data_IF_717093362024
#
_entry.id   IF_717093362024
#
_cell.length_a   1.000
_cell.length_b   1.000
_cell.length_c   1.000
_cell.angle_alpha   90.00
_cell.angle_beta   90.00
_cell.angle_gamma   90.00
#
_symmetry.space_group_name_H-M   'P 1'
#
loop_
_entity.id
_entity.type
_entity.pdbx_description
1 polymer ?
#
# COMPACT_ATOMS: atom_id res chain seq x y z
N UNK A 1 -1.54 28.79 -11.73
CA UNK A 1 -0.37 28.54 -10.66
C UNK A 1 -1.86 27.49 -9.62
N UNK A 2 -1.90 26.54 -9.95
CA UNK A 2 -2.58 25.55 -9.19
C UNK A 2 -1.97 24.76 -8.16
N UNK A 3 -2.17 25.66 -6.61
CA UNK A 3 -1.07 24.83 -5.89
C UNK A 3 -1.99 23.64 -5.48
N UNK A 4 -0.98 22.66 -5.12
CA UNK A 4 -1.27 21.60 -4.93
C UNK A 4 -1.94 21.29 -3.68
N UNK A 5 -2.85 21.23 -3.33
CA UNK A 5 -3.83 20.93 -2.05
C UNK A 5 -3.31 19.98 -1.34
N UNK A 6 -2.20 20.02 0.31
CA UNK A 6 -2.29 19.24 0.90
C UNK A 6 -2.58 17.83 1.04
N UNK A 7 -2.53 16.42 0.13
CA UNK A 7 -3.81 15.54 0.14
C UNK A 7 -4.07 15.48 1.68
N UNK A 8 -5.09 15.36 1.92
CA UNK A 8 -5.71 14.81 3.39
C UNK A 8 -4.99 13.47 4.03
N UNK A 9 -4.48 13.79 5.45
CA UNK A 9 -4.68 12.72 5.56
C UNK A 9 -5.48 11.17 6.29
N UNK A 10 -5.06 10.08 5.80
CA UNK A 10 -6.08 8.92 5.90
C UNK A 10 -6.95 9.24 6.68
N UNK A 11 -8.47 8.57 7.03
CA UNK A 11 -9.41 8.16 7.74
C UNK A 11 -9.17 7.12 8.49
N UNK A 12 -8.00 6.74 9.12
CA UNK A 12 -7.67 5.43 9.49
C UNK A 12 -8.67 4.65 10.16
N UNK A 13 -9.52 5.35 10.74
CA UNK A 13 -10.83 4.57 11.44
C UNK A 13 -11.42 3.48 10.73
N UNK A 14 -11.80 4.39 9.50
CA UNK A 14 -12.46 3.83 8.61
C UNK A 14 -11.35 2.46 7.67
N UNK A 15 -10.47 2.96 7.36
CA UNK A 15 -9.57 1.58 6.62
C UNK A 15 -9.37 0.71 7.68
N UNK A 16 -9.00 0.94 9.19
CA UNK A 16 -9.09 -0.35 9.89
C UNK A 16 -10.03 -1.40 9.91
N UNK A 17 -11.72 -0.45 9.62
CA UNK A 17 -12.88 -1.23 9.70
C UNK A 17 -12.58 -2.44 7.95
N UNK A 18 -12.40 -1.43 7.03
CA UNK A 18 -12.52 -2.62 5.70
C UNK A 18 -11.61 -2.82 5.36
N UNK A 19 -10.23 -2.35 5.51
CA UNK A 19 -9.10 -3.51 4.88
C UNK A 19 -8.73 -4.82 5.63
N UNK A 20 -9.70 -5.61 5.59
CA UNK A 20 -9.42 -6.88 5.56
C UNK A 20 -9.00 -7.90 4.49
N UNK A 21 -9.10 -7.93 2.98
CA UNK A 21 -8.62 -8.19 2.19
C UNK A 21 -6.73 -7.66 2.19
N UNK A 22 -6.77 -7.04 2.54
CA UNK A 22 -5.08 -6.42 2.54
C UNK A 22 -4.65 -7.28 3.82
N UNK A 23 -5.46 -7.02 5.06
CA UNK A 23 -4.82 -7.91 5.81
C UNK A 23 -4.81 -8.98 5.96
N UNK A 24 -5.75 -10.41 5.13
CA UNK A 24 -5.90 -11.43 4.73
C UNK A 24 -4.40 -11.65 3.86
N UNK A 25 -3.81 -10.68 3.10
CA UNK A 25 -2.73 -10.85 2.27
C UNK A 25 -1.48 -11.13 2.79
N UNK A 26 -1.72 -9.60 3.95
CA UNK A 26 -0.70 -9.41 4.59
C UNK A 26 -0.23 -10.65 5.34
N UNK A 27 -1.02 -11.87 5.96
CA UNK A 27 -0.43 -12.81 6.18
C UNK A 27 0.23 -13.66 6.02
N UNK A 28 -0.25 -13.92 4.64
CA UNK A 28 0.75 -14.40 3.62
C UNK A 28 2.29 -14.38 3.73
N UNK A 29 2.33 -12.61 3.58
CA UNK A 29 4.08 -11.87 3.36
C UNK A 29 4.33 -12.47 4.87
N UNK A 30 3.90 -12.08 5.87
CA UNK A 30 3.94 -12.89 7.32
C UNK A 30 4.93 -13.78 7.42
N UNK A 31 4.04 -14.59 6.92
CA UNK A 31 4.94 -15.99 6.86
C UNK A 31 6.29 -16.76 5.86
N UNK A 32 6.22 -15.58 5.29
CA UNK A 32 7.11 -15.79 4.35
C UNK A 32 8.32 -14.95 5.00
N UNK A 33 8.23 -13.87 5.70
CA UNK A 33 8.77 -12.91 6.74
C UNK A 33 9.87 -13.85 7.68
N UNK A 34 8.91 -14.95 8.09
CA UNK A 34 9.29 -15.71 9.41
C UNK A 34 10.33 -14.94 10.38
N UNK A 35 9.43 -13.79 11.35
CA UNK A 35 10.84 -13.16 11.87
C UNK A 35 11.24 -14.23 13.18
N UNK A 36 12.19 -13.80 13.30
CA UNK A 36 12.88 -14.49 14.63
C UNK A 36 13.34 -13.59 15.63
N UNK A 37 13.24 -14.74 16.72
CA UNK A 37 14.37 -13.77 18.08
C UNK A 37 15.72 -12.88 18.26
N UNK A 38 15.67 -11.67 18.31
CA UNK A 38 16.38 -10.67 18.34
C UNK A 38 16.66 -10.21 17.31
N UNK A 39 15.69 -10.16 16.03
CA UNK A 39 15.99 -9.40 14.86
C UNK A 39 15.31 -8.21 15.32
N UNK A 40 15.77 -7.13 14.40
CA UNK A 40 15.33 -5.95 14.41
C UNK A 40 14.48 -5.71 12.76
N UNK A 41 13.45 -5.47 12.81
CA UNK A 41 12.63 -5.63 11.73
C UNK A 41 11.95 -4.39 11.74
N UNK A 42 11.98 -3.83 10.24
CA UNK A 42 11.40 -2.68 9.92
C UNK A 42 10.26 -2.64 9.02
N UNK A 43 8.78 -2.07 9.71
CA UNK A 43 7.86 -2.69 8.75
C UNK A 43 7.29 -1.16 8.07
N UNK A 44 7.44 -0.88 6.68
CA UNK A 44 7.31 0.66 6.08
C UNK A 44 5.50 0.49 5.32
N UNK A 45 5.26 1.20 5.73
CA UNK A 45 3.95 1.70 5.70
C UNK A 45 3.26 1.09 6.84
N UNK A 46 3.40 0.84 7.61
CA UNK A 46 2.63 -0.26 9.26
C UNK A 46 1.10 0.14 9.31
N UNK A 47 0.59 1.43 8.37
CA UNK A 47 -1.03 1.99 8.75
C UNK A 47 -0.75 1.85 10.40
N UNK A 48 -2.01 1.45 10.72
CA UNK A 48 -3.02 1.14 11.77
C UNK A 48 -2.27 -0.27 12.64
N UNK A 49 -1.22 -0.53 12.21
CA UNK A 49 -0.29 -1.70 13.29
C UNK A 49 -0.52 -3.05 13.21
N UNK A 50 -1.81 -2.95 12.60
CA UNK A 50 -2.41 -4.83 12.54
C UNK A 50 -1.30 -5.79 12.32
N UNK A 51 -0.79 -5.72 11.16
CA UNK A 51 0.46 -6.72 11.19
C UNK A 51 1.90 -6.08 11.88
N UNK A 52 1.90 -5.50 12.00
CA UNK A 52 3.31 -4.51 13.25
C UNK A 52 3.23 -5.50 13.96
N UNK A 53 2.07 -5.26 14.88
CA UNK A 53 1.74 -6.25 15.95
C UNK A 53 2.14 -7.86 16.02
N UNK A 54 1.73 -8.14 15.20
CA UNK A 54 2.17 -9.79 14.81
C UNK A 54 2.91 -10.17 14.36
N UNK A 55 4.21 -9.61 13.91
CA UNK A 55 5.48 -9.30 13.41
C UNK A 55 5.64 -9.41 14.75
N UNK A 56 5.35 -8.53 15.81
CA UNK A 56 6.45 -8.54 17.17
C UNK A 56 5.82 -9.99 17.74
N UNK A 57 4.93 -10.30 17.86
CA UNK A 57 3.82 -11.42 19.04
C UNK A 57 4.55 -12.81 17.76
N UNK A 58 4.68 -12.75 16.60
CA UNK A 58 5.14 -14.08 16.31
C UNK A 58 6.84 -14.02 16.37
N UNK A 59 7.86 -13.19 16.54
CA UNK A 59 8.58 -12.89 16.39
C UNK A 59 9.83 -13.65 17.74
N UNK A 60 8.69 -13.53 18.70
CA UNK A 60 9.81 -14.16 19.77
C UNK A 60 10.46 -13.00 20.44
N UNK A 61 10.54 -11.86 20.76
CA UNK A 61 11.42 -11.20 21.25
C UNK A 61 12.16 -10.27 20.19
N UNK A 62 11.66 -10.31 19.29
CA UNK A 62 11.73 -9.40 17.77
C UNK A 62 12.13 -7.41 18.24
N UNK A 63 12.68 -6.63 18.15
CA UNK A 63 12.50 -5.24 18.01
C UNK A 63 11.87 -5.22 16.81
N UNK A 64 10.64 -4.48 16.82
CA UNK A 64 9.99 -3.82 15.90
C UNK A 64 9.60 -2.58 15.35
N UNK A 65 10.55 -2.07 14.46
CA UNK A 65 10.05 -0.54 14.08
C UNK A 65 8.91 -0.14 13.04
N UNK A 66 7.87 0.48 13.39
CA UNK A 66 7.06 0.61 12.07
C UNK A 66 7.03 2.13 11.77
N UNK A 67 6.81 2.09 10.30
CA UNK A 67 7.10 3.66 9.82
C UNK A 67 5.82 4.19 9.22
N UNK A 68 5.21 5.01 8.95
CA UNK A 68 4.30 5.29 7.97
C UNK A 68 4.14 6.84 8.00
N UNK A 69 3.86 7.37 6.56
CA UNK A 69 3.58 9.14 6.09
C UNK A 69 2.38 9.64 7.00
N UNK A 70 1.52 8.31 7.30
CA UNK A 70 0.45 9.39 7.90
C UNK A 70 0.20 9.29 9.08
N UNK A 71 0.31 10.67 10.09
CA UNK A 71 0.38 10.99 11.54
C UNK A 71 -1.15 10.25 12.42
N UNK A 72 -1.91 10.15 11.06
CA UNK A 72 -3.80 9.49 11.42
C UNK A 72 -3.40 8.01 11.77
N UNK A 73 -2.77 7.07 10.98
CA UNK A 73 -2.54 5.96 11.45
C UNK A 73 -1.34 5.93 12.09
N UNK A 74 -0.57 6.57 12.16
CA UNK A 74 0.66 5.98 13.21
C UNK A 74 -0.50 6.22 14.77
N UNK A 75 -0.98 7.58 15.08
CA UNK A 75 -1.65 7.44 16.05
C UNK A 75 -2.63 6.46 16.65
N UNK A 76 -3.02 5.67 15.58
CA UNK A 76 -4.08 4.48 15.43
C UNK A 76 -3.31 3.18 15.55
N UNK A 77 -1.95 2.99 14.86
CA UNK A 77 -1.22 2.02 15.48
C UNK A 77 -0.77 2.02 17.21
N UNK A 78 -0.31 3.11 17.85
CA UNK A 78 0.16 3.74 18.53
C UNK A 78 -1.09 3.40 20.07
N UNK A 79 -2.40 3.91 19.43
CA UNK A 79 -3.61 3.20 20.20
C UNK A 79 -3.89 2.23 20.52
N UNK A 80 -3.96 1.05 19.60
CA UNK A 80 -4.27 0.12 19.85
C UNK A 80 -3.19 -0.54 19.97
N UNK A 81 -1.74 -0.73 19.42
CA UNK A 81 -0.60 -1.80 20.01
C UNK A 81 0.68 -1.17 20.53
N UNK A 82 0.40 -0.18 21.77
CA UNK A 82 1.17 0.72 21.90
C UNK A 82 2.82 0.17 22.56
N UNK A 83 3.28 -1.30 22.60
CA UNK A 83 4.14 -2.14 22.82
C UNK A 83 4.42 -2.88 21.90
N UNK A 84 3.97 -2.88 20.99
CA UNK A 84 4.17 -4.17 19.99
C UNK A 84 5.08 -3.61 19.04
N UNK A 85 5.58 -2.21 18.81
CA UNK A 85 6.57 -1.42 17.95
C UNK A 85 6.85 -0.12 18.22
N UNK A 86 8.26 0.28 17.92
CA UNK A 86 8.38 1.92 17.51
C UNK A 86 7.98 2.04 16.41
N UNK A 87 6.94 3.41 16.84
CA UNK A 87 6.06 3.82 15.17
C UNK A 87 6.95 5.15 15.05
N UNK A 88 7.11 5.47 14.02
CA UNK A 88 8.16 6.55 13.42
C UNK A 88 7.28 6.83 12.29
N UNK A 89 7.78 8.27 12.03
CA UNK A 89 6.80 9.17 10.81
C UNK A 89 7.73 9.36 9.74
N UNK A 90 7.49 8.51 8.62
CA UNK A 90 8.63 8.76 7.28
C UNK A 90 8.29 7.94 6.08
N UNK A 91 8.68 8.79 5.51
CA UNK A 91 8.85 8.56 3.86
C UNK A 91 9.37 7.15 3.72
N UNK A 92 9.37 6.38 2.55
CA UNK A 92 10.10 5.09 2.71
C UNK A 92 10.90 5.18 1.31
N UNK A 93 10.93 6.18 0.66
CA UNK A 93 12.09 6.84 0.12
C UNK A 93 12.98 7.92 0.47
N UNK A 94 13.45 7.74 1.49
CA UNK A 94 14.10 8.99 2.14
C UNK A 94 13.56 8.07 4.34
N UNK A 95 14.30 7.05 4.45
CA UNK A 95 14.55 6.39 6.25
C UNK A 95 15.25 7.26 7.01
N UNK A 96 14.41 7.71 8.22
CA UNK A 96 15.39 8.28 9.22
C UNK A 96 16.47 7.60 9.73
N UNK A 97 16.98 6.61 9.03
CA UNK A 97 17.80 5.25 10.14
C UNK A 97 19.24 5.06 9.43
N UNK A 98 19.84 4.65 10.45
CA UNK A 98 21.57 4.68 9.83
C UNK A 98 21.61 3.24 8.90
N UNK A 99 22.27 3.50 8.40
CA UNK A 99 22.45 1.62 7.53
C UNK A 99 22.99 0.79 8.31
N UNK A 100 22.31 -0.30 7.46
CA UNK A 100 22.60 -1.55 8.32
C UNK A 100 22.08 -1.71 10.03
N UNK A 101 20.88 -1.08 9.88
CA UNK A 101 20.34 -1.14 11.38
C UNK A 101 19.38 -2.16 11.57
N UNK A 102 18.59 -2.92 10.55
CA UNK A 102 17.64 -3.86 10.09
C UNK A 102 17.87 -5.49 10.21
N UNK A 103 17.71 -6.27 10.85
CA UNK A 103 17.82 -8.04 10.12
C UNK A 103 16.72 -8.19 8.94
N UNK A 104 15.66 -7.22 8.96
CA UNK A 104 14.76 -7.32 7.53
C UNK A 104 13.86 -6.13 7.63
N UNK A 105 13.23 -5.92 6.31
CA UNK A 105 12.36 -5.32 6.03
C UNK A 105 11.18 -5.75 5.54
N UNK A 106 10.00 -5.53 5.97
CA UNK A 106 9.08 -6.13 5.87
C UNK A 106 7.77 -5.26 5.36
N UNK A 107 7.20 -5.21 4.33
CA UNK A 107 6.09 -4.20 3.61
C UNK A 107 5.09 -4.82 2.90
N UNK A 108 4.07 -4.83 3.32
CA UNK A 108 2.59 -4.57 2.50
C UNK A 108 1.80 -3.58 2.07
N UNK A 109 1.01 -3.67 1.14
CA UNK A 109 -0.35 -2.57 0.49
C UNK A 109 0.24 -1.30 0.48
N UNK A 110 1.68 -0.97 0.42
CA UNK A 110 2.70 0.05 0.74
C UNK A 110 3.31 0.85 -0.88
N UNK A 111 4.36 -0.05 -1.18
CA UNK A 111 5.31 0.34 -2.58
C UNK A 111 4.55 0.75 -3.83
N UNK A 112 3.49 0.83 -3.49
CA UNK A 112 2.78 1.18 -5.29
C UNK A 112 2.13 3.01 -4.81
N UNK A 113 2.08 3.25 -3.31
CA UNK A 113 2.04 4.92 -3.20
C UNK A 113 3.63 5.29 -3.31
N UNK A 114 4.42 4.96 -3.05
CA UNK A 114 5.76 5.41 -3.72
C UNK A 114 6.42 5.33 -4.63
N UNK A 115 6.41 6.44 -5.64
CA UNK A 115 6.19 6.47 -7.17
C UNK A 115 7.73 6.37 -7.10
N UNK A 116 8.74 6.81 -6.97
CA UNK A 116 10.48 6.51 -6.67
C UNK A 116 10.70 5.14 -6.62
N UNK A 117 10.64 4.56 -7.00
CA UNK A 117 11.01 2.81 -6.19
C UNK A 117 12.85 2.50 -6.62
N UNK A 118 13.65 2.92 -7.51
CA UNK A 118 14.97 3.70 -7.34
C UNK A 118 15.19 3.38 -6.45
N UNK A 119 14.73 5.22 -5.49
CA UNK A 119 15.17 5.74 -4.42
C UNK A 119 14.80 4.60 -3.25
N UNK A 120 13.14 4.11 -3.27
CA UNK A 120 12.92 3.28 -2.38
C UNK A 120 13.73 1.83 -1.94
N UNK A 121 14.14 1.16 -2.91
CA UNK A 121 14.67 0.30 -2.66
C UNK A 121 16.55 0.17 -2.79
N UNK A 122 17.09 1.48 -3.11
CA UNK A 122 18.46 2.04 -2.59
C UNK A 122 18.35 2.53 -0.98
N UNK A 123 17.27 3.08 -0.44
CA UNK A 123 16.91 3.11 0.92
C UNK A 123 16.58 2.19 1.78
N UNK A 124 16.09 0.96 1.24
CA UNK A 124 15.49 -0.49 1.81
C UNK A 124 17.08 -1.19 2.13
N UNK A 125 17.75 -1.47 1.22
CA UNK A 125 18.79 -1.73 1.16
C UNK A 125 20.17 -1.12 1.66
N UNK A 126 20.04 0.09 1.82
CA UNK A 126 20.97 1.04 2.96
C UNK A 126 20.79 0.44 4.27
N UNK A 127 19.62 0.68 4.51
CA UNK A 127 19.26 0.31 6.12
C UNK A 127 18.88 -1.16 6.58
N UNK A 128 19.36 -2.07 5.36
CA UNK A 128 19.58 -3.39 5.75
C UNK A 128 20.61 -3.87 6.28
N UNK A 129 21.43 -4.87 7.29
CA UNK A 129 22.35 -5.27 7.70
C UNK A 129 22.54 -6.18 6.35
N UNK A 130 23.91 -6.59 6.25
CA UNK A 130 24.76 -7.69 5.38
C UNK A 130 23.94 -8.93 5.66
N UNK A 131 23.46 -9.73 5.13
CA UNK A 131 22.72 -11.02 4.77
C UNK A 131 21.33 -10.29 5.27
N UNK A 132 20.70 -9.38 5.49
CA UNK A 132 19.46 -9.07 6.03
C UNK A 132 18.67 -9.05 4.64
N UNK A 133 17.13 -9.48 5.09
CA UNK A 133 16.53 -9.52 3.81
C UNK A 133 15.02 -8.42 3.35
N UNK A 134 14.86 -8.49 2.24
CA UNK A 134 13.40 -7.75 2.12
C UNK A 134 12.35 -8.87 2.19
N UNK A 135 11.15 -8.68 2.47
CA UNK A 135 9.95 -9.70 2.10
C UNK A 135 8.86 -8.29 1.67
N UNK A 136 8.08 -8.27 0.84
CA UNK A 136 7.43 -7.60 0.32
C UNK A 136 6.18 -7.68 -0.42
N UNK A 137 4.22 -7.30 -0.21
CA UNK A 137 3.60 -7.16 -1.25
C UNK A 137 2.76 -6.05 -1.78
N UNK A 138 3.24 -5.63 -2.90
CA UNK A 138 2.00 -4.13 -3.13
C UNK A 138 1.34 -4.66 -4.91
N UNK A 139 0.36 -3.22 -4.27
CA UNK A 139 -0.34 -3.48 -6.13
C UNK A 139 0.85 -3.23 -7.21
N UNK A 140 0.45 -4.35 -7.94
CA UNK A 140 2.06 -4.32 -9.69
C UNK A 140 1.10 -4.81 -10.85
N UNK A 141 1.67 -4.50 -11.65
CA UNK A 141 0.88 -5.14 -12.94
C UNK A 141 -0.37 -4.27 -13.15
N UNK A 142 -1.26 -5.17 -13.83
CA UNK A 142 -2.86 -4.31 -14.08
C UNK A 142 -3.27 -4.22 -12.84
N UNK A 143 -3.26 -4.26 -11.84
CA UNK A 143 -4.23 -3.85 -10.58
C UNK A 143 -4.92 -2.86 -10.92
N UNK A 144 -6.27 -3.27 -10.41
CA UNK A 144 -7.18 -2.37 -10.67
C UNK A 144 -7.45 -2.30 -12.23
N UNK A 145 -6.78 -2.56 -13.16
CA UNK A 145 -7.24 -1.76 -14.39
C UNK A 145 -8.62 -1.84 -14.55
N UNK A 146 -9.53 -2.04 -14.58
CA UNK A 146 -10.82 -2.15 -15.22
C UNK A 146 -11.64 -0.93 -14.06
N UNK A 147 -11.69 -0.69 -13.05
CA UNK A 147 -11.65 0.09 -12.26
C UNK A 147 -10.88 1.85 -12.58
N UNK A 148 -10.15 1.59 -12.70
CA UNK A 148 -8.96 3.03 -13.05
C UNK A 148 -9.19 2.93 -14.78
N UNK A 149 -9.36 2.16 -15.07
CA UNK A 149 -10.20 2.42 -17.00
C UNK A 149 -11.26 3.21 -16.89
N UNK A 150 -12.30 2.90 -16.10
CA UNK A 150 -14.27 3.76 -15.84
C UNK A 150 -13.32 5.14 -15.04
N UNK A 151 -12.63 5.12 -13.95
CA UNK A 151 -12.58 6.50 -13.35
C UNK A 151 -11.44 7.64 -14.48
N UNK A 152 -10.78 6.87 -15.20
CA UNK A 152 -9.96 7.81 -16.51
C UNK A 152 -11.04 7.96 -17.58
N UNK A 153 -12.18 7.36 -17.68
CA UNK A 153 -13.22 7.75 -18.80
C UNK A 153 -13.87 8.88 -18.09
N UNK A 154 -14.73 8.65 -16.88
CA UNK A 154 -14.90 10.00 -16.44
C UNK A 154 -14.24 11.28 -15.39
N UNK A 155 -13.05 10.96 -15.43
CA UNK A 155 -11.99 11.84 -15.24
C UNK A 155 -12.29 13.15 -16.55
N UNK A 156 -12.58 12.36 -17.62
CA UNK A 156 -12.68 13.39 -18.76
C UNK A 156 -14.18 13.74 -19.32
N UNK A 157 -15.29 13.54 -18.51
CA UNK A 157 -16.58 13.79 -18.52
C UNK A 157 -16.36 15.30 -18.79
N UNK A 158 -17.94 16.08 -19.18
CA UNK A 158 -17.94 17.66 -18.94
C UNK A 158 -17.91 17.65 -17.22
N UNK A 159 -18.68 16.75 -16.26
CA UNK A 159 -18.92 17.37 -15.27
C UNK A 159 -17.79 16.74 -14.48
N UNK A 160 -16.98 15.86 -14.45
CA UNK A 160 -16.09 15.70 -13.31
C UNK A 160 -14.61 16.23 -13.84
N UNK A 161 -14.23 16.95 -15.52
CA UNK A 161 -13.13 17.15 -16.29
C UNK A 161 -11.77 18.00 -15.56
N UNK A 162 -12.93 19.34 -15.10
CA UNK A 162 -12.24 20.13 -14.63
C UNK A 162 -11.54 19.75 -13.45
N UNK A 163 -12.03 19.35 -12.52
CA UNK A 163 -11.56 18.80 -11.27
C UNK A 163 -9.81 18.00 -11.08
N UNK A 164 -9.81 17.63 -12.43
CA UNK A 164 -8.95 16.72 -12.70
C UNK A 164 -7.69 17.15 -13.74
N UNK A 165 -7.82 18.33 -14.22
CA UNK A 165 -6.81 19.29 -14.88
C UNK A 165 -5.26 18.89 -14.57
N UNK A 166 -4.27 18.39 -15.09
CA UNK A 166 -2.99 18.39 -14.86
C UNK A 166 -2.78 17.49 -13.49
N UNK A 167 -3.64 16.42 -13.03
CA UNK A 167 -3.39 15.64 -11.96
C UNK A 167 -2.80 13.94 -12.45
N UNK A 168 -1.80 13.63 -11.91
CA UNK A 168 -1.56 12.50 -12.31
C UNK A 168 -1.83 11.66 -11.37
N UNK A 169 -2.23 10.25 -11.37
CA UNK A 169 -2.37 8.82 -10.75
C UNK A 169 -1.51 9.08 -9.68
N UNK A 170 -1.61 9.08 -8.10
CA UNK A 170 -0.82 8.97 -6.67
C UNK A 170 -0.12 7.76 -6.63
N UNK A 171 -0.66 6.76 -8.17
CA UNK A 171 0.16 5.30 -7.80
C UNK A 171 0.97 5.10 -8.72
N UNK A 172 1.83 4.28 -8.73
CA UNK A 172 2.97 3.37 -9.61
C UNK A 172 2.73 1.44 -9.63
N UNK A 173 1.59 1.12 -10.19
CA UNK A 173 2.53 -0.03 -10.77
C UNK A 173 3.34 -1.07 -10.99
N UNK A 174 3.95 -1.68 -10.52
CA UNK A 174 5.30 -1.44 -11.57
C UNK A 174 4.98 -2.43 -11.80
N UNK A 175 5.64 -3.49 -13.12
CA UNK A 175 5.85 -4.24 -13.58
C UNK A 175 6.96 -5.58 -12.90
N UNK A 176 6.65 -6.93 -12.93
CA UNK A 176 7.54 -8.03 -12.06
C UNK A 176 9.20 -7.58 -12.38
N UNK A 177 9.00 -7.32 -14.21
CA UNK A 177 10.38 -7.03 -14.50
C UNK A 177 11.22 -6.15 -14.32
N UNK A 178 10.25 -4.91 -14.15
CA UNK A 178 10.61 -3.32 -13.73
C UNK A 178 11.50 -3.57 -12.30
N UNK A 179 10.39 -4.28 -11.27
CA UNK A 179 10.85 -4.14 -9.96
C UNK A 179 12.35 -5.38 -9.99
N UNK A 180 11.83 -6.34 -10.43
CA UNK A 180 13.18 -7.03 -10.52
C UNK A 180 14.59 -6.56 -11.06
N UNK A 181 14.40 -5.73 -11.73
CA UNK A 181 15.69 -5.21 -12.55
C UNK A 181 15.70 -3.71 -11.76
N UNK A 182 15.01 -3.23 -10.74
CA UNK A 182 15.10 -1.70 -9.80
C UNK A 182 16.20 -2.53 -8.47
N UNK A 183 15.75 -3.78 -7.89
CA UNK A 183 16.27 -4.46 -6.88
C UNK A 183 17.51 -5.01 -7.12
N UNK A 184 18.08 -5.98 -8.15
CA UNK A 184 18.75 -5.91 -8.89
C UNK A 184 20.25 -4.46 -8.67
N UNK A 185 19.44 -3.74 -9.50
CA UNK A 185 20.12 -2.27 -9.91
C UNK A 185 21.04 -1.52 -8.23
N UNK A 186 19.85 -2.18 -7.08
CA UNK A 186 20.13 -1.49 -5.95
C UNK A 186 20.99 -2.31 -4.88
N UNK A 187 21.61 -3.77 -5.49
CA UNK A 187 22.51 -4.33 -4.76
C UNK A 187 21.73 -5.82 -4.39
N UNK A 188 20.49 -6.11 -4.20
CA UNK A 188 19.70 -7.15 -3.74
C UNK A 188 20.47 -8.30 -4.77
N UNK A 189 20.42 -9.43 -4.10
CA UNK A 189 20.53 -11.00 -4.31
C UNK A 189 19.84 -11.81 -3.99
N UNK A 190 19.57 -12.98 -5.04
CA UNK A 190 18.33 -14.03 -4.58
C UNK A 190 17.05 -13.31 -4.50
N UNK A 191 16.86 -12.11 -5.54
CA UNK A 191 15.64 -11.78 -6.00
C UNK A 191 14.91 -12.66 -6.82
N UNK A 192 13.59 -12.81 -5.88
CA UNK A 192 12.43 -13.18 -6.21
C UNK A 192 11.49 -12.33 -6.06
N UNK A 193 10.71 -12.28 -7.58
CA UNK A 193 9.56 -11.19 -8.01
C UNK A 193 8.31 -12.58 -8.44
N UNK A 194 7.31 -12.50 -8.10
CA UNK A 194 5.91 -12.71 -8.36
C UNK A 194 4.38 -11.92 -8.89
N UNK A 195 3.92 -12.26 -9.27
CA UNK A 195 2.84 -11.63 -9.59
C UNK A 195 1.61 -12.66 -9.66
N UNK A 196 0.62 -12.15 -8.38
CA UNK A 196 -0.32 -13.25 -8.65
C UNK A 196 -1.87 -12.16 -8.67
N UNK A 197 -3.01 -12.90 -9.38
CA UNK A 197 -4.34 -12.52 -9.16
C UNK A 197 -5.08 -12.62 -7.70
N UNK A 198 -5.60 -11.40 -7.63
CA UNK A 198 -6.03 -11.55 -5.86
C UNK A 198 -7.44 -10.97 -5.64
N UNK A 199 -8.16 -11.27 -6.75
CA UNK A 199 -9.56 -10.64 -6.62
C UNK A 199 -10.48 -10.89 -5.99
N UNK A 200 -11.70 -9.78 -5.52
CA UNK A 200 -11.75 -9.60 -4.04
C UNK A 200 -13.28 -8.98 -4.58
N UNK A 201 -14.24 -9.91 -4.27
CA UNK A 201 -15.68 -10.05 -4.46
C UNK A 201 -16.31 -9.17 -3.42
N UNK A 202 -17.14 -8.50 -3.79
CA UNK A 202 -18.27 -7.82 -3.01
C UNK A 202 -19.50 -8.33 -2.59
N UNK A 203 -19.85 -8.20 -1.71
CA UNK A 203 -21.97 -9.16 -1.46
C UNK A 203 -22.87 -8.18 -1.86
N UNK A 204 -22.53 -6.75 -2.02
CA UNK A 204 -23.87 -5.87 -2.36
C UNK A 204 -22.83 -4.61 -2.63
N UNK A 205 -23.73 -3.48 -3.34
CA UNK A 205 -22.95 -2.51 -4.22
C UNK A 205 -22.78 -0.90 -2.98
N UNK A 206 -23.55 -1.14 -1.43
CA UNK A 206 -22.67 -0.68 -1.08
C UNK A 206 -21.62 -1.02 -0.44
N UNK A 207 -21.32 -2.05 0.07
CA UNK A 207 -20.24 -2.88 0.60
C UNK A 207 -18.78 -2.38 -0.52
N UNK A 208 -19.15 -2.68 -1.66
CA UNK A 208 -18.08 -1.94 -3.05
C UNK A 208 -18.14 -0.93 -2.59
N UNK A 209 -19.21 0.02 -3.17
CA UNK A 209 -19.06 1.65 -3.12
C UNK A 209 -17.82 2.29 -1.23
N UNK A 210 -18.45 1.49 -0.37
CA UNK A 210 -17.91 1.82 0.93
C UNK A 210 -16.04 1.69 0.66
N UNK A 211 -15.77 0.28 0.35
CA UNK A 211 -14.36 0.18 0.19
C UNK A 211 -13.31 0.83 -1.10
N UNK A 212 -14.48 1.33 -2.41
CA UNK A 212 -13.29 1.96 -3.19
C UNK A 212 -13.25 3.30 -2.77
N UNK A 213 -14.58 4.08 -2.18
CA UNK A 213 -14.21 5.30 -1.89
C UNK A 213 -13.18 5.17 -0.98
N UNK A 214 -12.88 4.59 0.30
CA UNK A 214 -12.18 4.50 1.55
C UNK A 214 -10.41 4.70 0.58
N UNK A 215 -10.58 3.00 0.04
CA UNK A 215 -9.15 2.39 -0.28
C UNK A 215 -8.98 2.76 -1.57
N UNK A 216 -9.49 2.62 -2.85
CA UNK A 216 -9.23 2.47 -4.04
C UNK A 216 -9.31 4.01 -5.16
N UNK A 217 -10.24 4.85 -4.55
CA UNK A 217 -10.87 6.20 -5.30
C UNK A 217 -10.84 7.23 -4.34
N UNK A 218 -10.14 7.12 -3.01
CA UNK A 218 -9.85 8.66 -1.72
C UNK A 218 -9.31 9.72 -2.79
N UNK A 219 -7.96 9.04 -3.00
CA UNK A 219 -7.76 10.78 -4.01
C UNK A 219 -8.84 11.42 -5.30
N UNK A 220 -8.94 10.52 -5.93
CA UNK A 220 -9.99 10.90 -6.77
C UNK A 220 -11.41 11.70 -5.99
N UNK A 221 -11.93 11.20 -5.08
CA UNK A 221 -13.09 11.93 -4.36
C UNK A 221 -12.39 13.03 -4.07
N UNK A 222 -11.31 13.12 -3.12
CA UNK A 222 -10.80 13.92 -2.40
C UNK A 222 -10.94 15.46 -2.79
N UNK A 223 -10.50 15.46 -4.35
CA UNK A 223 -10.60 16.46 -5.57
C UNK A 223 -11.47 16.76 -5.65
N UNK A 224 -12.56 16.01 -5.41
CA UNK A 224 -14.15 16.45 -6.22
C UNK A 224 -14.70 17.60 -4.94
N UNK A 225 -15.98 18.21 -5.32
CA UNK A 225 -16.87 18.95 -4.19
C UNK A 225 -17.68 17.88 -3.80
N UNK A 226 -17.87 18.00 -2.53
CA UNK A 226 -18.73 16.90 -1.63
C UNK A 226 -19.86 16.73 -2.57
N UNK A 227 -20.42 18.06 -2.96
CA UNK A 227 -22.09 16.92 -3.77
C UNK A 227 -22.08 16.42 -5.10
N UNK A 228 -20.76 16.27 -5.33
CA UNK A 228 -20.15 15.01 -6.55
C UNK A 228 -19.26 13.77 -6.08
N UNK A 229 -18.76 13.45 -4.77
CA UNK A 229 -18.01 12.91 -4.49
C UNK A 229 -19.09 11.16 -4.66
N UNK A 230 -20.42 11.22 -3.99
CA UNK A 230 -21.29 9.99 -4.32
C UNK A 230 -22.00 10.06 -5.37
N UNK A 231 -22.38 10.44 -6.20
CA UNK A 231 -22.26 10.63 -8.02
C UNK A 231 -21.21 9.80 -8.52
N UNK A 232 -20.16 10.36 -8.15
CA UNK A 232 -19.07 9.76 -9.05
C UNK A 232 -18.52 8.31 -8.27
N UNK A 233 -18.93 7.81 -7.39
CA UNK A 233 -18.09 6.50 -6.78
C UNK A 233 -19.64 5.57 -7.27
N UNK A 234 -20.40 5.84 -7.05
CA UNK A 234 -21.89 5.35 -7.68
C UNK A 234 -22.27 4.63 -8.79
N UNK A 235 -21.37 5.92 -10.19
CA UNK A 235 -21.62 5.40 -11.26
C UNK A 235 -20.13 4.48 -11.43
N UNK A 236 -19.37 4.50 -10.80
CA UNK A 236 -17.81 3.60 -11.32
C UNK A 236 -18.53 2.12 -10.11
N UNK A 237 -19.52 1.61 -9.07
CA UNK A 237 -20.19 0.49 -8.63
C UNK A 237 -21.44 0.04 -9.62
N UNK A 238 -21.87 1.12 -10.53
CA UNK A 238 -23.38 0.41 -11.68
C UNK A 238 -22.52 0.12 -12.66
N UNK A 239 -21.50 0.54 -13.21
CA UNK A 239 -20.68 -0.17 -13.97
C UNK A 239 -20.06 -1.89 -13.32
N UNK A 240 -19.45 -2.07 -12.33
CA UNK A 240 -18.93 -2.84 -11.49
C UNK A 240 -20.02 -4.38 -11.37
N UNK A 241 -21.64 -3.97 -11.66
CA UNK A 241 -22.75 -4.68 -11.42
C UNK A 241 -22.59 -5.25 -12.69
N UNK A 242 -22.60 -4.75 -13.90
CA UNK A 242 -22.09 -5.77 -15.21
C UNK A 242 -20.98 -6.53 -15.46
N UNK A 243 -19.98 -6.41 -14.97
CA UNK A 243 -18.95 -7.40 -14.84
C UNK A 243 -19.56 -8.75 -14.63
N UNK A 244 -18.34 -9.44 -15.23
CA UNK A 244 -17.71 -11.20 -14.91
C UNK A 244 -16.70 -11.05 -13.95
N UNK A 245 -17.11 -11.85 -12.89
CA UNK A 245 -17.70 -11.52 -11.58
C UNK A 245 -17.97 -10.27 -11.25
N UNK A 246 -19.52 -10.50 -11.30
CA UNK A 246 -20.05 -8.61 -10.86
C UNK A 246 -19.35 -8.06 -9.48
N UNK A 247 -19.11 -6.91 -9.32
CA UNK A 247 -18.91 -6.38 -8.06
C UNK A 247 -17.58 -6.80 -7.71
N UNK A 248 -16.65 -7.43 -8.68
CA UNK A 248 -15.59 -7.73 -8.16
C UNK A 248 -14.26 -7.05 -8.64
N UNK A 249 -13.38 -6.61 -7.72
CA UNK A 249 -11.96 -6.14 -7.75
C UNK A 249 -11.13 -6.58 -8.55
N UNK A 250 -10.51 -6.39 -9.62
CA UNK A 250 -9.40 -7.35 -10.22
C UNK A 250 -7.88 -6.83 -9.25
N UNK A 251 -7.91 -7.04 -8.26
CA UNK A 251 -6.67 -6.91 -7.83
C UNK A 251 -5.66 -7.85 -8.25
N UNK A 252 -4.12 -7.46 -8.53
CA UNK A 252 -3.09 -8.19 -8.80
C UNK A 252 -1.67 -7.28 -7.78
N UNK A 253 -1.49 -8.77 -6.95
CA UNK A 253 -0.42 -8.90 -5.89
C UNK A 253 0.83 -9.14 -6.36
N UNK A 254 1.88 -7.97 -6.75
CA UNK A 254 3.00 -7.96 -6.40
C UNK A 254 4.05 -8.69 -5.67
N UNK A 255 4.68 -9.87 -5.28
CA UNK A 255 5.64 -9.78 -4.38
C UNK A 255 6.67 -9.86 -4.81
N UNK A 256 7.41 -9.09 -3.66
CA UNK A 256 9.07 -9.24 -3.93
C UNK A 256 10.12 -8.99 -2.77
N UNK A 257 10.85 -10.19 -3.45
CA UNK A 257 11.81 -10.47 -1.82
C UNK A 257 12.86 -10.72 -2.60
N UNK A 258 14.02 -9.76 -1.60
CA UNK A 258 15.86 -10.09 -1.77
C UNK A 258 16.56 -10.14 -0.59
N UNK A 259 17.31 -10.46 -0.80
CA UNK A 259 18.96 -10.50 -0.03
C UNK A 259 19.81 -9.27 -0.11
N UNK A 260 20.37 -8.75 0.74
CA UNK A 260 21.50 -7.79 1.46
C UNK A 260 22.33 -8.27 0.78
#
# INVERSE_FOLDING_TARGET
>A
MYTERPMGDWNAAQYHRVSDPQHGWGIRVLERLAPRPGEGVLDIGCGTGRLTSQISARGGGCDVTGTDRSLAMLAQAHGHYPDAAVYVQADGATLPFPGAAFDAVFSTATFHWIKDHDRLFAEIYRVLKPGGRLVSQFGGGPNLQQLYRRAQVKRRSPEYGSYFQGWGDPWHFASPADTERRLRAAGFHDVTVTLEAAQTPFASIEAYEEFITTVCMRHHVERLPEHLRQSFVHELALQAVEDDPPLTLDYWRLNADGLK
#
